data_IF_627369784012
#
_entry.id   IF_627369784012
#
_cell.length_a   1.000
_cell.length_b   1.000
_cell.length_c   1.000
_cell.angle_alpha   90.00
_cell.angle_beta   90.00
_cell.angle_gamma   90.00
#
_symmetry.space_group_name_H-M   'P 1'
#
loop_
_entity.id
_entity.type
_entity.pdbx_description
1 polymer ?
#
# COMPACT_ATOMS: atom_id res chain seq x y z
N UNK A 1 11.01 -62.49 -26.48
CA UNK A 1 10.09 -61.46 -26.30
C UNK A 1 9.69 -60.08 -25.61
N UNK A 2 9.92 -59.16 -26.08
CA UNK A 2 8.96 -57.77 -25.88
C UNK A 2 8.31 -57.44 -24.13
N UNK A 3 8.84 -56.07 -24.06
CA UNK A 3 9.11 -55.07 -24.36
C UNK A 3 8.73 -54.42 -23.00
N UNK A 4 10.12 -53.43 -22.47
CA UNK A 4 10.10 -52.17 -22.30
C UNK A 4 8.77 -51.15 -20.76
N UNK A 5 9.39 -51.10 -19.81
CA UNK A 5 9.31 -49.66 -19.54
C UNK A 5 7.66 -48.82 -20.36
N UNK A 6 7.00 -48.61 -18.95
CA UNK A 6 7.31 -47.15 -18.35
C UNK A 6 6.76 -46.92 -16.75
N UNK A 7 7.46 -46.31 -16.17
CA UNK A 7 7.35 -44.97 -14.77
C UNK A 7 6.82 -44.30 -15.52
N UNK A 8 5.64 -43.53 -15.06
CA UNK A 8 5.46 -41.87 -15.26
C UNK A 8 4.95 -41.80 -13.40
N UNK A 9 5.53 -40.59 -13.38
CA UNK A 9 5.84 -40.14 -11.71
C UNK A 9 4.69 -39.31 -11.61
N UNK A 10 4.45 -39.26 -9.78
CA UNK A 10 3.82 -38.35 -9.44
C UNK A 10 4.99 -37.00 -9.44
N UNK A 11 4.10 -36.30 -10.78
CA UNK A 11 4.74 -34.52 -11.19
C UNK A 11 3.13 -33.80 -9.52
N UNK A 12 4.40 -33.07 -9.31
CA UNK A 12 3.78 -31.56 -8.36
C UNK A 12 4.85 -30.97 -8.35
N UNK A 13 5.57 -30.26 -9.28
CA UNK A 13 6.83 -29.06 -9.35
C UNK A 13 6.40 -28.20 -8.44
N UNK A 14 6.44 -27.80 -7.94
CA UNK A 14 5.78 -26.47 -7.62
C UNK A 14 6.26 -24.95 -8.25
N UNK A 15 5.34 -24.84 -9.05
CA UNK A 15 5.52 -23.34 -10.18
C UNK A 15 6.08 -22.52 -8.88
N UNK A 16 7.76 -21.81 -9.77
CA UNK A 16 8.27 -21.25 -9.58
C UNK A 16 7.43 -19.44 -10.53
N UNK A 17 6.58 -18.86 -9.49
CA UNK A 17 6.43 -17.77 -9.88
C UNK A 17 7.21 -16.51 -10.31
N UNK A 18 7.56 -16.48 -11.70
CA UNK A 18 7.37 -15.68 -12.76
C UNK A 18 6.99 -14.45 -12.69
N UNK A 19 7.91 -13.72 -11.83
CA UNK A 19 6.95 -12.24 -12.06
C UNK A 19 7.17 -11.59 -13.32
N UNK A 20 6.42 -11.54 -13.96
CA UNK A 20 6.39 -10.65 -15.66
C UNK A 20 6.06 -8.90 -14.71
N UNK A 21 7.29 -8.43 -15.30
CA UNK A 21 8.24 -7.28 -15.04
C UNK A 21 7.34 -6.21 -15.03
N UNK A 22 5.80 -6.34 -15.91
CA UNK A 22 4.48 -5.46 -16.55
C UNK A 22 3.28 -5.31 -15.50
N UNK A 23 3.39 -5.85 -14.23
CA UNK A 23 1.88 -5.56 -13.55
C UNK A 23 2.61 -5.31 -11.83
N UNK A 24 2.45 -4.27 -11.38
CA UNK A 24 2.16 -4.28 -9.85
C UNK A 24 1.44 -4.47 -8.93
N UNK A 25 0.98 -4.87 -8.20
CA UNK A 25 -0.12 -5.26 -7.31
C UNK A 25 -0.01 -4.71 -5.91
N UNK A 26 -0.07 -3.59 -5.08
CA UNK A 26 0.06 -2.71 -4.20
C UNK A 26 -1.45 -3.47 -3.19
N UNK A 27 -0.94 -4.60 -1.80
CA UNK A 27 -1.97 -4.37 -0.92
C UNK A 27 -2.57 -3.25 -0.23
N UNK A 28 -3.74 -3.64 0.54
CA UNK A 28 -4.11 -2.67 1.32
C UNK A 28 -3.04 -2.79 2.26
N UNK A 29 -2.72 -0.90 2.89
CA UNK A 29 -1.79 -0.78 3.96
C UNK A 29 -2.28 -0.60 5.75
N UNK A 30 -3.54 -1.02 5.32
CA UNK A 30 -4.31 -1.48 6.93
C UNK A 30 -5.61 -2.14 6.87
N UNK A 31 -6.26 -3.06 7.61
CA UNK A 31 -7.56 -3.37 7.79
C UNK A 31 -8.68 -2.23 7.51
N UNK A 32 -9.40 -2.40 6.75
CA UNK A 32 -9.89 -1.50 6.89
C UNK A 32 -11.03 -1.97 5.16
N UNK A 33 -11.80 -0.61 4.93
CA UNK A 33 -13.17 -0.35 3.45
C UNK A 33 -12.00 0.20 2.60
N UNK A 34 -11.80 -0.13 1.64
CA UNK A 34 -11.06 0.28 0.39
C UNK A 34 -12.10 1.33 -0.20
N UNK A 35 -11.63 2.72 -0.46
CA UNK A 35 -12.55 3.38 -1.24
C UNK A 35 -11.25 4.21 -2.29
N UNK A 36 -12.39 4.23 -3.66
CA UNK A 36 -11.50 5.14 -4.50
C UNK A 36 -11.36 6.25 -4.49
N UNK A 37 -10.04 7.15 -4.28
CA UNK A 37 -9.56 8.27 -4.35
C UNK A 37 -10.24 9.36 -4.28
N UNK A 38 -11.01 9.34 -5.29
CA UNK A 38 -12.52 10.27 -5.30
C UNK A 38 -13.26 10.02 -4.27
N UNK A 39 -13.35 9.16 -3.26
CA UNK A 39 -14.30 9.29 -1.97
C UNK A 39 -12.99 10.62 -0.88
N UNK A 40 -12.44 10.29 -0.97
CA UNK A 40 -11.38 11.38 0.05
C UNK A 40 -11.86 12.46 -0.18
N UNK A 41 -12.82 12.89 1.56
CA UNK A 41 -12.94 13.92 1.63
C UNK A 41 -11.76 15.06 1.96
N UNK A 42 -11.23 15.40 0.48
CA UNK A 42 -10.02 16.34 0.51
C UNK A 42 -9.70 16.43 -0.74
N UNK A 43 -10.26 17.88 -1.38
CA UNK A 43 -9.85 18.39 -3.21
C UNK A 43 -8.48 17.56 -3.38
N UNK A 44 -7.10 17.97 -2.83
CA UNK A 44 -5.76 17.78 -2.65
C UNK A 44 -5.47 15.85 -3.58
N UNK A 45 -6.72 14.98 -2.79
CA UNK A 45 -6.90 13.47 -3.38
C UNK A 45 -7.81 13.32 -3.89
N UNK A 46 -8.51 13.77 -3.96
CA UNK A 46 -10.36 13.67 -4.71
C UNK A 46 -9.56 13.88 -6.47
N UNK A 47 -9.62 14.96 -6.32
CA UNK A 47 -8.81 15.40 -7.58
C UNK A 47 -7.62 15.37 -8.36
N UNK A 48 -6.80 14.00 -7.54
CA UNK A 48 -5.78 13.53 -7.74
C UNK A 48 -4.77 14.44 -8.43
N UNK A 49 -4.58 15.71 -7.81
CA UNK A 49 -3.06 16.60 -7.73
C UNK A 49 -2.22 16.01 -7.44
N UNK A 50 -2.25 14.95 -6.42
CA UNK A 50 -0.50 14.57 -6.28
C UNK A 50 -0.27 13.41 -7.04
N UNK A 51 -1.68 12.59 -7.62
CA UNK A 51 -0.87 11.22 -8.03
C UNK A 51 -2.55 10.45 -8.29
N UNK A 52 -2.55 9.16 -8.89
CA UNK A 52 -3.13 8.33 -8.74
C UNK A 52 -2.93 7.55 -7.36
N UNK A 53 -4.00 6.50 -7.03
CA UNK A 53 -4.19 6.27 -5.33
C UNK A 53 -5.48 5.76 -5.10
N UNK A 54 -5.56 5.35 -3.95
CA UNK A 54 -7.25 4.60 -2.94
C UNK A 54 -6.60 5.20 -1.95
N UNK A 55 -8.09 5.18 -1.22
CA UNK A 55 -8.64 5.36 0.30
C UNK A 55 -8.62 3.81 0.95
N UNK A 56 -8.18 4.17 2.80
CA UNK A 56 -8.77 3.18 3.23
C UNK A 56 -9.46 3.91 4.32
N UNK A 57 -10.23 3.72 4.99
CA UNK A 57 -11.06 3.94 5.97
C UNK A 57 -10.93 2.85 6.97
N UNK A 58 -9.77 2.79 8.04
CA UNK A 58 -9.08 2.25 8.97
C UNK A 58 -9.84 1.31 10.11
N UNK A 59 -10.17 0.37 9.90
CA UNK A 59 -10.39 -0.64 11.28
C UNK A 59 -9.71 -0.93 12.25
N UNK A 60 -7.91 -0.96 11.07
CA UNK A 60 -6.92 -1.92 11.91
C UNK A 60 -6.08 -0.78 12.15
N UNK A 61 -5.12 -1.09 13.30
CA UNK A 61 -4.34 0.21 13.58
C UNK A 61 -2.39 0.25 13.08
N UNK A 62 -2.55 -0.73 12.76
CA UNK A 62 -0.76 -1.23 11.88
C UNK A 62 -1.36 -0.62 10.57
N UNK A 63 -0.54 -0.23 10.00
CA UNK A 63 0.16 0.15 8.74
C UNK A 63 1.54 -0.61 8.39
N UNK A 64 1.74 -1.09 7.35
CA UNK A 64 2.36 -1.56 6.63
C UNK A 64 2.50 -1.11 5.09
N UNK A 65 4.03 -1.72 5.12
CA UNK A 65 4.52 -1.70 3.49
C UNK A 65 3.93 -2.32 2.39
N UNK A 66 3.07 -1.41 1.35
CA UNK A 66 2.74 -1.87 0.04
C UNK A 66 4.04 -2.75 -0.36
N UNK A 67 5.04 -2.48 -0.44
CA UNK A 67 6.23 -2.31 -1.23
C UNK A 67 7.37 -2.90 -0.42
N UNK A 68 8.28 -3.91 -1.53
CA UNK A 68 10.11 -3.58 -1.16
C UNK A 68 10.26 -2.45 -1.31
N UNK A 69 11.41 -1.77 -0.95
CA UNK A 69 11.61 -0.15 -0.70
C UNK A 69 12.48 0.57 -0.28
N UNK A 70 12.83 1.88 0.32
CA UNK A 70 13.13 2.35 0.83
C UNK A 70 12.67 3.62 1.44
N UNK A 71 12.68 3.95 2.39
CA UNK A 71 12.15 4.95 3.55
C UNK A 71 12.69 6.27 2.55
N UNK A 72 11.92 6.74 1.91
CA UNK A 72 12.86 8.43 1.01
C UNK A 72 12.67 9.68 2.23
N UNK A 73 11.41 9.30 2.69
CA UNK A 73 11.11 10.95 3.87
C UNK A 73 9.72 10.53 5.06
N UNK A 74 9.92 10.89 6.17
CA UNK A 74 8.77 10.85 6.99
C UNK A 74 8.39 12.10 7.50
N UNK A 75 7.49 12.15 7.59
CA UNK A 75 7.00 13.25 8.13
C UNK A 75 7.68 13.92 9.66
N UNK A 76 7.82 15.06 9.80
CA UNK A 76 8.26 14.99 11.30
C UNK A 76 7.17 14.64 12.40
N UNK A 77 6.06 14.67 11.98
CA UNK A 77 4.72 14.26 12.46
C UNK A 77 3.84 12.38 12.87
N UNK A 78 4.88 12.00 11.82
CA UNK A 78 4.37 10.84 10.95
C UNK A 78 3.54 10.24 10.56
N UNK A 79 2.97 11.31 10.48
CA UNK A 79 1.36 10.93 9.53
C UNK A 79 1.69 10.39 8.08
N UNK A 80 2.64 11.18 7.54
CA UNK A 80 3.02 10.84 5.75
C UNK A 80 4.47 9.94 5.98
N UNK A 81 4.16 8.97 5.18
CA UNK A 81 5.47 8.10 4.62
C UNK A 81 5.79 8.09 3.01
N UNK A 82 7.46 8.19 2.60
CA UNK A 82 7.43 8.54 1.19
C UNK A 82 8.21 7.59 0.90
N UNK A 83 7.69 6.31 0.32
CA UNK A 83 8.48 4.92 -0.18
C UNK A 83 9.10 5.03 -1.52
N UNK A 84 10.28 4.61 -1.79
CA UNK A 84 10.59 4.51 -3.84
C UNK A 84 10.82 2.99 -3.32
N UNK A 85 10.81 2.72 -4.63
CA UNK A 85 11.10 1.39 -4.83
C UNK A 85 12.43 1.04 -5.77
N UNK A 86 13.04 -0.05 -6.50
CA UNK A 86 14.39 -0.04 -6.75
C UNK A 86 13.52 0.05 -8.25
N UNK A 87 12.51 0.00 -8.63
CA UNK A 87 11.79 0.01 -10.44
C UNK A 87 11.27 1.71 -10.57
N UNK A 88 12.13 2.49 -9.91
CA UNK A 88 11.56 4.00 -9.79
C UNK A 88 10.39 4.19 -9.37
N UNK A 89 9.26 3.50 -8.52
CA UNK A 89 7.73 3.96 -8.16
C UNK A 89 8.02 4.67 -6.90
N UNK A 90 7.28 5.64 -6.70
CA UNK A 90 7.68 6.60 -5.76
C UNK A 90 5.67 6.62 -5.00
N UNK A 91 5.82 6.21 -3.53
CA UNK A 91 4.51 6.07 -2.86
C UNK A 91 4.56 7.39 -2.00
N UNK A 92 3.16 7.44 -1.88
CA UNK A 92 2.54 8.46 -0.95
C UNK A 92 2.21 7.65 0.18
N UNK A 93 2.50 7.31 1.91
CA UNK A 93 1.28 7.30 2.36
C UNK A 93 0.88 7.71 3.48
N UNK A 94 -0.20 8.53 3.36
CA UNK A 94 -0.82 9.76 4.22
C UNK A 94 -1.79 9.28 5.58
N UNK A 95 -1.70 9.16 6.30
CA UNK A 95 -2.67 9.01 7.64
C UNK A 95 -3.48 9.93 8.02
N UNK A 96 -4.56 9.99 8.11
CA UNK A 96 -5.87 10.98 8.19
C UNK A 96 -5.22 12.20 7.24
N UNK A 97 -6.60 13.05 7.33
CA UNK A 97 -6.81 14.38 6.84
C UNK A 97 -6.38 15.58 8.22
N UNK A 98 -5.47 16.44 7.91
CA UNK A 98 -4.88 17.18 8.38
C UNK A 98 -4.29 17.25 9.85
N UNK A 99 -4.08 15.56 10.07
CA UNK A 99 -3.25 15.15 11.22
C UNK A 99 -1.90 15.53 11.65
N UNK A 100 -1.47 16.40 10.50
CA UNK A 100 -0.29 17.03 10.87
C UNK A 100 -0.51 17.96 12.34
N UNK A 101 -1.40 18.64 12.55
CA UNK A 101 -2.00 18.92 13.81
C UNK A 101 -1.94 18.43 15.05
N UNK A 102 -1.49 17.00 15.03
CA UNK A 102 -2.00 16.54 16.36
C UNK A 102 -0.37 16.24 16.33
N UNK A 103 0.89 16.65 16.25
CA UNK A 103 1.93 17.06 16.29
C UNK A 103 2.33 15.74 16.74
N UNK A 104 2.40 14.35 16.34
CA UNK A 104 2.66 13.17 16.55
C UNK A 104 2.05 12.26 17.33
N UNK A 105 0.64 12.94 18.11
CA UNK A 105 0.20 11.93 18.64
C UNK A 105 -0.84 11.05 18.08
N UNK A 106 -0.65 9.79 18.69
CA UNK A 106 -2.13 8.85 17.77
C UNK A 106 -1.01 8.23 16.87
N UNK A 107 0.78 8.28 16.89
CA UNK A 107 1.06 7.74 15.86
C UNK A 107 2.57 6.96 16.39
N UNK A 108 2.71 5.75 16.24
CA UNK A 108 4.20 5.20 16.90
C UNK A 108 4.58 4.53 16.04
N UNK A 109 6.03 5.32 15.50
CA UNK A 109 7.30 4.37 14.39
C UNK A 109 8.34 4.47 14.72
N UNK A 110 8.82 3.20 14.17
CA UNK A 110 10.26 2.72 14.46
C UNK A 110 11.15 2.86 12.98
N UNK A 111 10.61 3.62 12.38
CA UNK A 111 10.77 3.67 10.54
C UNK A 111 11.97 4.87 10.90
N UNK A 112 12.89 4.55 10.00
CA UNK A 112 13.80 6.06 9.41
C UNK A 112 14.09 6.82 8.27
N UNK A 113 14.41 7.28 8.20
CA UNK A 113 15.04 7.99 6.67
C UNK A 113 16.09 6.78 6.15
N UNK A 114 16.14 6.38 5.01
CA UNK A 114 17.14 5.97 4.02
C UNK A 114 16.81 3.99 4.71
N UNK A 115 15.95 4.13 5.59
CA UNK A 115 15.62 2.33 6.02
C UNK A 115 15.39 1.48 4.85
N UNK A 116 15.69 0.56 4.54
CA UNK A 116 15.54 -0.51 3.44
C UNK A 116 13.43 -0.99 4.23
N UNK A 117 12.70 -1.40 3.33
CA UNK A 117 11.28 -1.89 3.87
C UNK A 117 11.16 -2.81 2.45
N UNK A 118 10.73 -3.93 3.57
CA UNK A 118 9.94 -4.93 2.55
C UNK A 118 8.03 -5.04 2.83
N UNK A 119 7.40 -5.54 1.68
CA UNK A 119 6.51 -5.95 1.50
C UNK A 119 5.39 -6.44 3.07
N UNK A 120 4.72 -5.65 3.61
CA UNK A 120 3.97 -6.56 4.96
C UNK A 120 4.99 -5.86 6.15
N UNK A 121 6.45 -5.00 6.01
CA UNK A 121 6.91 -4.56 6.78
C UNK A 121 5.98 -3.76 7.95
N UNK A 122 5.96 -3.66 9.45
CA UNK A 122 5.37 -2.70 10.16
C UNK A 122 5.80 -1.21 9.95
N UNK A 123 4.96 0.01 9.23
CA UNK A 123 5.89 1.38 9.41
C UNK A 123 5.47 1.79 10.42
N UNK A 124 4.27 2.48 10.64
CA UNK A 124 3.65 3.14 11.58
C UNK A 124 2.44 2.68 12.65
N UNK A 125 1.99 2.45 14.04
CA UNK A 125 1.09 2.30 14.14
C UNK A 125 0.33 3.37 14.89
N UNK A 126 -1.05 3.33 14.60
CA UNK A 126 -2.00 4.59 14.62
C UNK A 126 -3.23 4.46 15.46
N UNK A 127 -3.51 4.99 16.35
CA UNK A 127 -5.12 4.93 17.30
C UNK A 127 -6.01 5.77 16.05
N UNK A 128 -7.00 5.08 15.49
CA UNK A 128 -8.02 5.60 14.45
C UNK A 128 -9.05 6.22 15.38
N UNK A 129 -9.12 5.64 16.72
CA UNK A 129 -10.24 6.34 17.76
C UNK A 129 -9.81 7.36 17.62
N UNK A 130 -8.76 7.89 18.64
CA UNK A 130 -7.82 8.76 18.81
C UNK A 130 -8.06 10.25 17.51
N UNK A 131 -7.64 9.67 16.91
CA UNK A 131 -7.43 10.49 15.55
C UNK A 131 -8.91 11.11 15.41
N UNK A 132 -9.86 10.25 15.50
CA UNK A 132 -11.41 10.23 15.09
C UNK A 132 -11.99 11.59 16.24
N UNK A 133 -11.43 11.10 17.80
CA UNK A 133 -12.10 11.78 18.94
C UNK A 133 -11.60 12.69 18.81
N UNK A 134 -9.95 13.44 18.41
CA UNK A 134 -9.59 14.79 18.04
C UNK A 134 -10.21 15.63 16.93
N UNK A 135 -11.31 15.03 16.48
CA UNK A 135 -12.16 15.81 15.16
C UNK A 135 -11.25 15.54 13.87
N UNK A 136 -10.44 14.90 13.57
CA UNK A 136 -9.53 14.63 12.50
C UNK A 136 -10.09 13.25 11.58
N UNK A 137 -10.17 13.46 10.01
CA UNK A 137 -11.01 12.34 9.35
C UNK A 137 -9.49 10.73 9.54
N UNK A 138 -9.43 9.65 9.76
CA UNK A 138 -8.57 8.63 10.24
C UNK A 138 -8.10 7.72 8.35
N UNK A 139 -8.83 8.65 7.48
CA UNK A 139 -8.55 7.98 5.90
C UNK A 139 -7.26 7.83 5.71
N UNK A 140 -6.77 6.81 5.77
CA UNK A 140 -5.22 6.96 4.90
C UNK A 140 -5.42 6.54 3.65
N UNK A 141 -4.99 7.49 2.31
CA UNK A 141 -4.67 8.18 1.45
C UNK A 141 -2.83 7.06 1.37
N UNK A 142 -2.84 5.88 0.37
CA UNK A 142 -2.09 5.56 -0.77
C UNK A 142 -1.95 6.34 -1.98
N UNK A 143 -1.03 7.10 -2.31
CA UNK A 143 -0.68 7.37 -3.40
C UNK A 143 0.41 7.02 -4.38
N UNK A 144 0.52 7.33 -5.77
CA UNK A 144 1.99 7.05 -6.47
C UNK A 144 2.06 8.54 -7.02
N UNK A 145 3.12 8.77 -6.40
CA UNK A 145 3.59 10.26 -6.52
C UNK A 145 4.21 10.70 -8.40
N UNK A 146 4.58 9.75 -9.10
CA UNK A 146 5.15 9.37 -10.40
C UNK A 146 4.24 8.46 -11.65
N UNK A 147 3.93 9.45 -12.33
CA UNK A 147 3.53 9.48 -13.89
C UNK A 147 4.33 8.10 -14.08
N UNK A 148 3.87 7.11 -14.33
CA UNK A 148 4.47 5.81 -15.20
C UNK A 148 4.20 5.76 -16.71
N UNK A 149 4.86 5.91 -17.84
CA UNK A 149 4.76 6.59 -18.69
C UNK A 149 3.55 4.91 -19.51
N UNK A 150 2.53 4.75 -20.10
CA UNK A 150 2.12 3.82 -20.85
C UNK A 150 1.14 2.82 -20.16
N UNK A 151 0.79 3.21 -18.17
CA UNK A 151 0.53 2.45 -17.47
C UNK A 151 -0.79 2.64 -17.11
N UNK A 152 -1.50 1.50 -17.16
CA UNK A 152 -3.41 1.31 -16.53
C UNK A 152 -3.17 1.46 -15.21
N UNK A 153 -3.95 1.94 -14.39
CA UNK A 153 -3.94 1.50 -13.24
C UNK A 153 -5.59 1.42 -12.38
N UNK A 154 -5.75 0.72 -11.86
CA UNK A 154 -6.85 -0.14 -11.21
C UNK A 154 -7.29 -0.38 -9.92
N UNK A 155 -8.49 0.42 -9.16
CA UNK A 155 -8.75 0.48 -7.85
C UNK A 155 -9.41 -0.90 -8.11
N UNK A 156 -9.49 -2.00 -6.42
CA UNK A 156 -10.30 -2.67 -6.00
C UNK A 156 -10.91 -2.34 -4.82
N UNK A 157 -12.46 -1.25 -4.75
CA UNK A 157 -12.93 -0.94 -3.32
C UNK A 157 -13.26 -2.41 -2.79
N UNK A 158 -13.32 -2.59 -1.70
CA UNK A 158 -14.55 -3.99 -0.88
C UNK A 158 -14.37 -3.32 0.43
N UNK A 159 -15.61 -3.01 1.17
CA UNK A 159 -15.60 -3.38 2.52
C UNK A 159 -15.19 -3.50 3.80
N UNK A 160 -14.20 -5.07 3.14
CA UNK A 160 -13.32 -5.51 4.28
C UNK A 160 -12.09 -5.95 3.67
N UNK A 161 -11.09 -5.18 4.08
CA UNK A 161 -9.71 -5.53 3.76
C UNK A 161 -8.83 -6.07 4.76
N UNK A 162 -7.39 -6.69 4.84
CA UNK A 162 -7.20 -7.53 5.72
C UNK A 162 -5.88 -6.61 4.77
N UNK A 163 -5.27 -5.75 5.80
CA UNK A 163 -3.70 -4.86 5.50
C UNK A 163 -2.78 -6.30 5.47
N UNK A 164 -1.39 -5.80 4.45
CA UNK A 164 -0.35 -6.73 3.56
C UNK A 164 -1.86 -7.50 2.63
N UNK A 165 -2.53 -8.37 2.70
CA UNK A 165 -3.21 -9.55 2.26
C UNK A 165 -3.97 -9.03 1.00
N UNK A 166 -4.84 -7.91 1.36
CA UNK A 166 -6.24 -7.84 0.57
C UNK A 166 -5.53 -6.78 -0.73
N UNK A 167 -5.27 -7.49 -2.07
CA UNK A 167 -5.23 -6.12 -3.27
C UNK A 167 -5.89 -5.26 -3.42
N UNK A 168 -5.48 -3.92 -3.21
CA UNK A 168 -5.98 -2.44 -3.24
C UNK A 168 -5.92 -1.66 -4.52
N UNK A 169 -4.79 -2.17 -5.54
CA UNK A 169 -4.20 -1.09 -6.43
C UNK A 169 -3.55 -1.92 -7.11
N UNK A 170 -3.81 -2.12 -8.50
CA UNK A 170 -2.98 -2.75 -9.53
C UNK A 170 -2.33 -1.49 -10.41
N UNK A 171 -1.31 -1.85 -10.55
CA UNK A 171 -0.49 -0.68 -12.02
C UNK A 171 -0.53 -1.93 -13.48
N UNK A 172 -0.41 -2.01 -14.20
CA UNK A 172 -0.12 -2.36 -15.42
C UNK A 172 0.25 -1.68 -16.46
N UNK A 173 2.02 -1.65 -16.96
CA UNK A 173 2.65 -1.04 -17.91
C UNK A 173 2.08 -1.65 -18.93
N UNK A 174 2.16 -1.02 -20.01
CA UNK A 174 1.80 -1.40 -21.35
C UNK A 174 3.21 -1.15 -22.40
#
# INVERSE_FOLDING_TARGET
>A
MTNNNNMHPYSEKQESNQENDTVLKLPAVVDGEIIPIEEIEDPIFADKIIGEGFGIRPTGKTIYSPVNGKVEQIASTKHAIYLSTSNNIKLLIHIGLDTIELKGKGFTSNIKKDMIVQRGDKLVEIDPKFIMEEGYNPVVAVVLLNRLNNSEVSVYPTKEAIGNETIAFKIALK
#
